data_IF_751624373528
#
_entry.id   IF_751624373528
#
_cell.length_a   1.000
_cell.length_b   1.000
_cell.length_c   1.000
_cell.angle_alpha   90.00
_cell.angle_beta   90.00
_cell.angle_gamma   90.00
#
_symmetry.space_group_name_H-M   'P 1'
#
loop_
_entity.id
_entity.type
_entity.pdbx_description
1 polymer ?
#
# COMPACT_ATOMS: atom_id res chain seq x y z
N UNK A 1 -0.67 21.63 15.07
CA UNK A 1 0.08 20.62 14.90
C UNK A 1 0.68 21.03 13.64
N UNK A 2 2.03 20.49 13.08
CA UNK A 2 3.04 20.33 11.97
C UNK A 2 2.87 19.28 11.35
N UNK A 3 2.12 19.50 10.07
CA UNK A 3 2.03 18.27 9.12
C UNK A 3 3.38 17.71 8.28
N UNK A 4 3.68 16.32 8.01
CA UNK A 4 4.81 16.46 7.47
C UNK A 4 4.45 16.49 5.90
N UNK A 5 5.73 16.76 5.04
CA UNK A 5 5.49 16.71 3.71
C UNK A 5 5.59 16.02 3.17
N UNK A 6 4.79 15.72 2.00
CA UNK A 6 5.83 14.32 0.72
C UNK A 6 6.78 14.64 0.45
N UNK A 7 8.25 13.79 0.85
CA UNK A 7 9.62 14.11 0.09
C UNK A 7 9.00 13.77 -1.64
N UNK A 8 10.07 14.62 -2.25
CA UNK A 8 9.93 14.23 -3.55
C UNK A 8 9.96 13.53 -4.22
N UNK A 9 9.60 13.17 -5.31
CA UNK A 9 10.03 11.60 -6.06
C UNK A 9 11.11 11.09 -6.39
N UNK A 10 12.00 12.25 -6.38
CA UNK A 10 13.43 12.09 -6.86
C UNK A 10 14.05 11.38 -5.81
N UNK A 11 13.71 11.75 -4.57
CA UNK A 11 14.22 11.36 -3.20
C UNK A 11 15.21 10.14 -3.15
N UNK A 12 16.48 9.86 -2.72
CA UNK A 12 17.63 9.04 -3.09
C UNK A 12 17.97 9.18 -1.40
N UNK A 13 17.94 9.45 -0.32
CA UNK A 13 18.36 9.22 0.95
C UNK A 13 17.68 8.72 2.12
N UNK A 14 18.18 7.41 2.56
CA UNK A 14 19.93 6.88 2.08
C UNK A 14 19.05 5.85 0.91
N UNK A 15 20.54 6.55 0.46
CA UNK A 15 20.27 5.70 -1.17
C UNK A 15 19.70 3.86 -1.49
N UNK A 16 20.39 3.48 -0.75
CA UNK A 16 20.12 2.00 -0.42
C UNK A 16 18.46 1.46 -0.31
N UNK A 17 17.98 2.08 0.89
CA UNK A 17 16.63 1.95 1.24
C UNK A 17 15.80 2.48 0.43
N UNK A 18 16.22 3.24 -0.19
CA UNK A 18 15.02 4.62 -1.73
C UNK A 18 15.21 3.21 -2.87
N UNK A 19 16.42 3.01 -3.19
CA UNK A 19 16.62 1.85 -3.91
C UNK A 19 15.73 0.27 -4.17
N UNK A 20 15.98 0.02 -2.93
CA UNK A 20 15.29 -1.20 -2.23
C UNK A 20 14.06 -0.87 -2.68
N UNK A 21 13.38 0.06 -2.24
CA UNK A 21 11.42 0.44 -2.26
C UNK A 21 11.53 0.54 -3.70
N UNK A 22 12.51 1.11 -4.54
CA UNK A 22 11.72 1.23 -5.95
C UNK A 22 11.87 0.11 -6.76
N UNK A 23 12.66 -0.67 -6.11
CA UNK A 23 12.78 -2.17 -6.70
C UNK A 23 11.48 -3.23 -6.71
N UNK A 24 10.85 -2.48 -5.58
CA UNK A 24 9.95 -3.66 -4.94
C UNK A 24 8.37 -2.62 -5.50
N UNK A 25 8.28 -1.67 -6.01
CA UNK A 25 7.34 -0.52 -6.57
C UNK A 25 7.22 -0.72 -8.37
N UNK A 26 8.72 -1.28 -8.51
CA UNK A 26 8.31 -0.88 -10.29
C UNK A 26 9.51 0.19 -10.56
N UNK A 27 9.88 0.94 -9.99
CA UNK A 27 10.71 1.54 -9.71
C UNK A 27 10.45 3.09 -9.36
N UNK A 28 9.22 3.02 -8.79
CA UNK A 28 8.85 4.76 -8.24
C UNK A 28 8.73 4.66 -6.71
N UNK A 29 8.34 5.45 -5.95
CA UNK A 29 8.41 5.86 -4.57
C UNK A 29 6.78 6.29 -5.09
N UNK A 30 5.67 5.28 -4.31
CA UNK A 30 4.07 6.13 -4.08
C UNK A 30 4.25 7.14 -2.93
N UNK A 31 3.09 7.28 -2.54
CA UNK A 31 2.72 8.58 -1.61
C UNK A 31 3.44 7.84 -0.23
N UNK A 32 2.36 7.23 0.11
CA UNK A 32 2.82 5.96 1.47
C UNK A 32 4.39 6.16 1.43
N UNK A 33 5.05 5.86 0.55
CA UNK A 33 6.78 5.81 0.72
C UNK A 33 7.56 6.65 0.99
N UNK A 34 7.14 7.84 0.13
CA UNK A 34 7.56 9.31 0.27
C UNK A 34 6.80 9.97 1.87
N UNK A 35 6.26 9.46 2.48
CA UNK A 35 6.32 9.72 4.26
C UNK A 35 6.67 8.89 4.90
N UNK A 36 7.10 7.66 4.71
CA UNK A 36 7.40 6.88 5.43
C UNK A 36 9.11 7.04 5.53
N UNK A 37 9.18 7.53 4.61
CA UNK A 37 11.35 7.87 4.51
C UNK A 37 11.43 9.07 5.17
N UNK A 38 10.60 9.81 6.02
CA UNK A 38 10.84 10.92 7.00
C UNK A 38 11.19 9.73 8.15
N UNK A 39 11.29 8.45 8.53
CA UNK A 39 11.88 7.57 9.26
C UNK A 39 12.71 6.66 8.53
N UNK A 40 13.42 6.66 8.05
CA UNK A 40 14.18 5.53 7.23
C UNK A 40 14.27 4.40 7.46
N UNK A 41 14.49 3.88 8.74
CA UNK A 41 14.45 2.41 9.39
C UNK A 41 12.88 2.12 10.11
N UNK A 42 11.70 2.80 9.88
CA UNK A 42 10.38 2.20 9.52
C UNK A 42 9.77 2.39 8.03
N UNK A 43 10.36 2.97 7.12
CA UNK A 43 10.36 2.80 5.48
C UNK A 43 11.06 1.29 5.37
N UNK A 44 12.02 0.61 5.57
CA UNK A 44 12.86 -0.03 5.36
C UNK A 44 12.40 -1.35 5.95
N UNK A 45 11.77 -1.38 7.41
CA UNK A 45 10.69 -2.40 7.58
C UNK A 45 9.52 -2.79 7.21
N UNK A 46 9.10 -1.26 7.01
CA UNK A 46 7.34 -1.82 6.17
C UNK A 46 8.10 -2.34 4.86
N UNK A 47 9.18 -1.74 3.73
CA UNK A 47 9.35 -2.45 2.54
C UNK A 47 9.53 -3.96 2.50
N UNK A 48 9.95 -4.32 4.04
CA UNK A 48 10.37 -5.50 4.06
C UNK A 48 9.36 -6.84 4.08
N UNK A 49 8.53 -6.36 5.23
CA UNK A 49 7.41 -6.73 5.68
C UNK A 49 6.53 -7.16 4.48
N UNK A 50 6.12 -5.93 4.06
CA UNK A 50 4.72 -5.98 3.31
C UNK A 50 5.47 -6.61 1.86
N UNK A 51 6.74 -6.56 2.04
CA UNK A 51 7.22 -7.24 0.62
C UNK A 51 7.29 -9.22 0.58
N UNK A 52 7.51 -9.34 1.78
CA UNK A 52 7.19 -10.69 2.31
C UNK A 52 5.97 -11.25 2.14
N UNK A 53 5.12 -10.28 2.80
CA UNK A 53 3.58 -10.49 3.18
C UNK A 53 2.80 -11.02 1.45
N UNK A 54 3.44 -10.07 0.72
CA UNK A 54 2.84 -10.24 -0.88
C UNK A 54 3.70 -11.15 -1.66
N UNK A 55 4.97 -11.80 -1.69
CA UNK A 55 5.53 -12.40 -2.36
C UNK A 55 5.90 -13.70 -1.52
N UNK A 56 5.95 -13.70 -0.30
CA UNK A 56 6.38 -15.28 0.25
C UNK A 56 5.45 -15.67 1.48
N UNK A 57 4.11 -15.35 1.06
CA UNK A 57 2.87 -16.81 1.69
C UNK A 57 2.17 -16.87 1.25
N UNK A 58 1.17 -17.65 1.30
CA UNK A 58 0.17 -18.57 0.37
C UNK A 58 -1.04 -17.67 0.79
N UNK A 59 -1.11 -16.40 1.15
CA UNK A 59 -2.49 -16.03 0.66
C UNK A 59 -2.73 -15.53 -0.49
N UNK A 60 -3.63 -15.78 -1.33
CA UNK A 60 -4.20 -15.31 -2.45
C UNK A 60 -4.20 -14.23 -3.03
N UNK A 61 -3.76 -13.48 -4.00
CA UNK A 61 -3.80 -12.13 -3.99
C UNK A 61 -5.50 -11.35 -4.37
N UNK A 62 -6.08 -11.96 -4.24
CA UNK A 62 -7.48 -11.84 -3.84
C UNK A 62 -7.65 -11.77 -2.74
N UNK A 63 -7.70 -12.59 -1.67
CA UNK A 63 -8.05 -12.34 -0.64
C UNK A 63 -7.17 -11.18 0.09
N UNK A 64 -6.21 -10.77 -0.36
CA UNK A 64 -5.30 -10.32 0.74
C UNK A 64 -5.84 -8.52 -0.23
N UNK A 65 -6.26 -8.47 -1.33
CA UNK A 65 -6.59 -7.22 -1.39
C UNK A 65 -8.05 -6.73 -0.77
N UNK A 66 -9.05 -8.27 -0.80
CA UNK A 66 -10.41 -8.06 -0.22
C UNK A 66 -10.15 -7.72 1.53
N UNK A 67 -8.94 -8.30 1.81
CA UNK A 67 -8.71 -8.14 3.57
C UNK A 67 -7.99 -6.33 3.55
N UNK A 68 -7.76 -5.84 2.74
CA UNK A 68 -6.91 -4.26 2.67
C UNK A 68 -8.25 -3.52 2.51
N UNK A 69 -9.14 -3.56 1.58
CA UNK A 69 -10.18 -3.28 1.00
C UNK A 69 -11.51 -3.41 2.17
N UNK A 70 -11.67 -4.29 2.74
CA UNK A 70 -12.66 -4.16 4.06
C UNK A 70 -12.05 -3.61 5.28
N UNK A 71 -11.07 -3.52 5.50
CA UNK A 71 -10.41 -2.70 6.43
C UNK A 71 -9.90 -1.28 6.24
N UNK A 72 -10.12 -0.96 5.11
CA UNK A 72 -9.77 0.51 5.08
C UNK A 72 -11.13 0.89 4.65
N UNK A 73 -12.61 0.03 4.51
CA UNK A 73 -13.79 0.77 4.37
C UNK A 73 -14.39 0.78 6.05
N UNK A 74 -13.93 -0.23 6.43
CA UNK A 74 -14.33 -0.30 8.61
C UNK A 74 -13.48 0.96 9.05
N UNK A 75 -12.53 1.70 8.33
CA UNK A 75 -11.46 2.19 8.87
C UNK A 75 -11.75 4.26 8.24
N UNK A 76 -12.55 4.23 7.66
CA UNK A 76 -12.79 5.19 6.33
C UNK A 76 -11.39 5.75 5.83
N UNK A 77 -10.69 4.47 5.53
CA UNK A 77 -9.10 4.97 4.65
C UNK A 77 -9.55 5.08 3.52
N UNK A 78 -10.07 6.14 3.05
CA UNK A 78 -10.24 6.58 1.70
C UNK A 78 -8.55 6.25 0.85
N UNK A 79 -7.96 6.18 1.18
CA UNK A 79 -6.56 6.76 0.44
C UNK A 79 -6.38 4.55 0.17
N UNK A 80 -6.36 4.08 1.29
CA UNK A 80 -6.13 3.26 0.75
C UNK A 80 -6.92 1.81 0.01
N UNK A 81 -8.35 2.23 0.37
CA UNK A 81 -9.40 2.05 -0.51
C UNK A 81 -9.12 2.35 -2.17
N UNK A 82 -9.03 3.31 -2.40
CA UNK A 82 -8.30 3.99 -4.03
C UNK A 82 -7.20 3.45 -4.15
N UNK A 83 -6.09 2.90 -3.82
CA UNK A 83 -4.99 2.03 -3.80
C UNK A 83 -5.03 0.90 -4.17
N UNK A 84 -6.09 0.16 -3.36
CA UNK A 84 -6.19 -1.65 -3.08
C UNK A 84 -7.32 -1.92 -4.00
N UNK A 85 -8.53 -1.09 -4.39
CA UNK A 85 -9.91 -2.02 -4.68
C UNK A 85 -9.43 -1.70 -6.60
N UNK A 86 -8.13 -0.99 -7.34
CA UNK A 86 -8.01 -1.78 -8.21
C UNK A 86 -7.48 -3.23 -8.64
N UNK A 87 -6.36 -3.05 -7.33
CA UNK A 87 -5.45 -4.58 -7.40
C UNK A 87 -6.80 -5.96 -7.14
N UNK A 88 -7.69 -5.13 -6.04
CA UNK A 88 -8.81 -6.41 -6.07
C UNK A 88 -10.02 -6.64 -7.28
N UNK A 89 -9.99 -5.74 -8.04
CA UNK A 89 -10.67 -6.40 -9.57
C UNK A 89 -9.57 -7.21 -10.31
N UNK A 90 -8.31 -6.44 -10.62
CA UNK A 90 -6.97 -6.88 -11.10
C UNK A 90 -6.78 -8.94 -10.58
N UNK A 91 -6.84 -8.78 -9.39
CA UNK A 91 -7.29 -10.39 -8.57
C UNK A 91 -8.10 -11.39 -8.79
N UNK A 92 -9.21 -10.66 -9.48
CA UNK A 92 -10.36 -11.52 -10.12
C UNK A 92 -11.88 -10.93 -9.38
N UNK A 93 -11.96 -9.88 -8.65
CA UNK A 93 -13.40 -9.14 -8.08
C UNK A 93 -13.78 -8.54 -9.46
N UNK A 94 -15.09 -8.80 -9.18
CA UNK A 94 -16.05 -7.99 -10.14
C UNK A 94 -16.06 -6.80 -9.67
N UNK A 95 -16.95 -5.49 -10.30
CA UNK A 95 -17.53 -4.42 -10.21
C UNK A 95 -18.47 -4.42 -8.71
N UNK A 96 -19.24 -5.03 -9.34
CA UNK A 96 -20.39 -5.13 -8.14
C UNK A 96 -19.34 -5.38 -6.91
N UNK A 97 -18.90 -6.32 -6.26
CA UNK A 97 -17.93 -6.85 -5.57
C UNK A 97 -17.25 -5.88 -4.89
N UNK A 98 -16.57 -5.13 -5.84
CA UNK A 98 -15.85 -3.86 -4.98
C UNK A 98 -17.12 -2.46 -4.65
N UNK A 99 -18.14 -2.46 -5.35
CA UNK A 99 -18.80 -1.57 -4.94
C UNK A 99 -19.81 -2.10 -3.80
N UNK A 100 -19.85 -3.25 -3.31
CA UNK A 100 -20.82 -3.53 -2.36
C UNK A 100 -20.09 -3.67 -1.23
N UNK A 101 -18.71 -3.73 -1.00
CA UNK A 101 -17.43 -3.10 -0.17
C UNK A 101 -17.96 -1.82 1.08
N UNK A 102 -18.18 -0.93 -0.05
CA UNK A 102 -18.57 0.38 0.47
C UNK A 102 -19.83 0.24 1.07
N UNK A 103 -20.58 -0.60 1.08
CA UNK A 103 -22.06 -0.65 2.41
C UNK A 103 -22.11 -1.87 3.25
N UNK A 104 -20.44 -1.58 4.05
CA UNK A 104 -20.36 -2.59 4.88
C UNK A 104 -20.60 -1.59 6.03
N UNK A 105 -21.37 -1.54 7.13
CA UNK A 105 -21.32 -1.40 8.38
C UNK A 105 -19.96 -1.62 9.77
N UNK A 106 -19.73 -0.26 10.20
CA UNK A 106 -18.79 -0.24 11.35
C UNK A 106 -19.56 -0.49 12.62
#
# INVERSE_FOLDING_TARGET
>A
MTKLTLLPVDHNDPKEICAAIRTRRGGKLNELDRMLLHSPAVAEGWNVFFGKLRNETTISPRIRELAMCVVAVLNNASYEFQAHSPLYQEAGATVEQVAGLKKLDT
#
